data_IF_330107200643
#
_entry.id   IF_330107200643
#
_cell.length_a   1.000
_cell.length_b   1.000
_cell.length_c   1.000
_cell.angle_alpha   90.00
_cell.angle_beta   90.00
_cell.angle_gamma   90.00
#
_symmetry.space_group_name_H-M   'P 1'
#
loop_
_entity.id
_entity.type
_entity.pdbx_description
1 polymer ?
#
# COMPACT_ATOMS: atom_id res chain seq x y z
N UNK A 1 -42.17 17.06 21.19
CA UNK A 1 -40.58 16.20 21.30
C UNK A 1 -40.21 15.55 20.22
N UNK A 2 -39.17 16.28 19.70
CA UNK A 2 -38.74 15.89 18.47
C UNK A 2 -37.17 14.96 18.78
N UNK A 3 -37.46 13.46 18.77
CA UNK A 3 -35.99 12.72 18.95
C UNK A 3 -35.40 13.09 18.34
N UNK A 4 -33.58 13.41 18.92
CA UNK A 4 -32.79 13.61 17.73
C UNK A 4 -32.22 12.59 17.93
N UNK A 5 -31.90 11.99 16.43
CA UNK A 5 -31.39 10.64 16.12
C UNK A 5 -29.88 11.05 16.36
N UNK A 6 -28.41 11.16 16.95
CA UNK A 6 -26.89 11.23 16.44
C UNK A 6 -27.13 10.01 15.56
N UNK A 7 -26.62 10.72 14.15
CA UNK A 7 -26.13 10.11 13.46
C UNK A 7 -24.50 10.51 13.75
N UNK A 8 -23.59 9.19 14.70
CA UNK A 8 -22.48 9.39 14.89
C UNK A 8 -21.71 8.90 13.14
N UNK A 9 -21.11 10.16 12.93
CA UNK A 9 -19.88 9.76 11.95
C UNK A 9 -18.95 9.22 12.67
N UNK A 10 -18.83 8.25 12.68
CA UNK A 10 -17.52 7.46 12.41
C UNK A 10 -16.67 7.83 11.57
N UNK A 11 -15.42 8.61 11.46
CA UNK A 11 -14.83 9.31 11.17
C UNK A 11 -13.57 8.05 10.71
N UNK A 12 -13.97 7.32 9.61
CA UNK A 12 -12.86 6.28 9.11
C UNK A 12 -11.52 6.97 8.71
N UNK A 13 -10.41 7.24 9.54
CA UNK A 13 -9.09 7.97 9.45
C UNK A 13 -8.49 6.28 9.07
N UNK A 14 -8.08 6.25 7.53
CA UNK A 14 -7.22 5.04 7.02
C UNK A 14 -7.10 3.82 7.53
N UNK A 15 -7.87 3.00 7.81
CA UNK A 15 -7.82 1.45 8.39
C UNK A 15 -7.16 0.50 7.79
N UNK A 16 -5.40 0.55 7.95
CA UNK A 16 -4.36 -0.23 8.12
C UNK A 16 -3.29 -0.77 9.20
N UNK A 17 -3.07 -1.74 9.22
CA UNK A 17 -2.65 -1.75 10.76
C UNK A 17 -1.06 -1.14 10.23
N UNK A 18 -0.74 -0.40 11.13
CA UNK A 18 0.58 0.26 10.92
C UNK A 18 1.85 -0.28 10.24
N UNK A 19 1.80 0.09 9.27
CA UNK A 19 3.09 -0.28 8.09
C UNK A 19 4.40 0.38 9.02
N UNK A 20 4.73 -0.59 10.04
CA UNK A 20 6.00 -0.13 10.75
C UNK A 20 5.49 -0.15 12.27
N UNK A 21 5.96 -1.40 12.92
CA UNK A 21 7.12 -1.38 14.05
C UNK A 21 6.94 -2.01 15.18
N UNK A 22 7.18 -3.36 15.20
CA UNK A 22 7.29 -4.31 16.21
C UNK A 22 7.59 -5.39 15.45
N UNK A 23 9.05 -5.94 15.18
CA UNK A 23 9.75 -7.17 14.94
C UNK A 23 10.31 -7.45 16.14
N UNK A 24 9.67 -8.12 17.31
CA UNK A 24 10.07 -8.40 18.27
C UNK A 24 8.91 -9.50 18.93
N UNK A 25 9.58 -10.92 18.77
CA UNK A 25 9.23 -11.60 19.98
C UNK A 25 9.95 -13.12 19.91
N UNK A 26 12.00 -12.82 19.92
CA UNK A 26 12.98 -13.71 20.67
C UNK A 26 14.20 -13.42 20.74
N UNK A 27 14.56 -13.44 21.70
CA UNK A 27 15.59 -13.35 22.27
C UNK A 27 16.32 -11.59 22.29
N UNK A 28 16.23 -11.60 23.99
CA UNK A 28 16.69 -10.37 24.41
C UNK A 28 17.03 -8.83 24.47
N UNK A 29 16.38 -8.33 25.39
CA UNK A 29 16.34 -6.55 25.98
C UNK A 29 15.95 -5.61 25.56
N UNK A 30 15.25 -5.22 26.39
CA UNK A 30 14.08 -3.77 25.88
C UNK A 30 14.87 -2.76 25.36
N UNK A 31 15.06 -2.41 23.61
CA UNK A 31 15.80 -1.16 23.97
C UNK A 31 14.12 -0.84 23.05
N UNK A 32 14.17 0.75 24.03
CA UNK A 32 13.14 1.71 23.65
C UNK A 32 13.25 1.96 21.41
N UNK A 33 12.40 1.20 20.77
CA UNK A 33 12.38 1.60 19.48
C UNK A 33 11.25 3.10 19.14
N UNK A 34 11.87 3.93 18.57
CA UNK A 34 10.45 5.04 17.93
C UNK A 34 9.96 4.80 17.19
N UNK A 35 8.14 4.24 18.18
CA UNK A 35 6.57 4.45 17.43
C UNK A 35 7.18 5.44 16.40
N UNK A 36 7.04 5.18 14.96
CA UNK A 36 6.25 6.31 14.20
C UNK A 36 4.72 7.03 15.31
N UNK A 37 5.17 8.07 16.05
CA UNK A 37 4.43 8.78 16.69
C UNK A 37 3.07 9.12 15.82
N UNK A 38 1.56 8.43 16.61
CA UNK A 38 0.43 8.52 16.13
C UNK A 38 0.49 9.98 16.39
N UNK A 39 0.14 10.93 15.53
CA UNK A 39 -0.28 12.22 15.64
C UNK A 39 -1.34 12.19 17.01
N UNK A 40 -0.78 12.81 17.90
CA UNK A 40 -1.60 13.00 19.31
C UNK A 40 -2.70 14.13 18.80
N UNK A 41 -4.43 13.69 18.43
CA UNK A 41 -4.76 14.41 17.96
C UNK A 41 -5.45 15.72 19.92
N UNK A 42 -5.04 17.19 19.53
CA UNK A 42 -4.98 17.35 20.55
C UNK A 42 -5.70 18.07 20.06
N UNK A 43 -7.33 17.73 21.28
CA UNK A 43 -8.08 18.50 20.96
C UNK A 43 -8.17 20.01 21.23
N UNK A 44 -8.26 20.66 20.21
CA UNK A 44 -7.91 22.18 19.97
C UNK A 44 -9.91 22.93 19.91
N UNK A 45 -9.78 23.24 21.37
CA UNK A 45 -10.91 24.01 22.09
C UNK A 45 -10.69 25.37 20.82
N UNK A 46 -11.67 25.24 19.58
CA UNK A 46 -11.78 26.28 18.71
C UNK A 46 -12.43 27.48 19.34
N UNK A 47 -12.37 28.47 19.67
CA UNK A 47 -13.19 29.79 20.39
C UNK A 47 -13.46 30.08 18.98
N UNK A 48 -15.28 30.09 18.61
CA UNK A 48 -15.71 30.24 17.46
C UNK A 48 -15.54 32.12 17.24
N UNK A 49 -14.65 32.84 16.25
CA UNK A 49 -14.75 34.27 15.92
C UNK A 49 -15.43 34.13 14.57
N UNK A 50 -17.00 34.66 14.28
CA UNK A 50 -17.34 35.01 13.51
C UNK A 50 -16.52 36.15 12.62
N UNK A 51 -16.34 35.82 11.07
CA UNK A 51 -16.76 36.89 10.31
C UNK A 51 -17.11 36.75 8.81
N UNK A 52 -17.99 37.43 9.07
CA UNK A 52 -18.76 37.55 6.96
C UNK A 52 -17.88 38.29 6.14
N UNK A 53 -17.55 37.76 5.15
CA UNK A 53 -16.89 38.07 3.86
C UNK A 53 -17.61 37.21 3.17
N UNK A 54 -17.81 37.98 1.65
CA UNK A 54 -18.74 37.46 0.69
C UNK A 54 -17.85 36.72 -0.18
N UNK A 55 -19.02 36.42 -1.33
CA UNK A 55 -19.19 35.54 -2.18
C UNK A 55 -17.78 36.10 -3.43
N UNK A 56 -17.13 35.03 -3.78
CA UNK A 56 -16.45 35.29 -5.33
C UNK A 56 -16.22 33.53 -5.91
N UNK A 57 -17.24 33.53 -6.96
CA UNK A 57 -16.89 32.37 -8.20
C UNK A 57 -15.61 32.24 -8.50
N UNK A 58 -14.94 31.22 -8.95
CA UNK A 58 -14.24 31.59 -9.77
C UNK A 58 -15.06 29.89 -11.00
N UNK A 59 -14.50 30.14 -12.19
CA UNK A 59 -15.09 29.62 -13.50
C UNK A 59 -14.10 28.07 -14.06
N UNK A 60 -15.41 27.22 -14.18
CA UNK A 60 -15.06 26.51 -15.27
C UNK A 60 -14.28 25.97 -15.91
N UNK A 61 -13.01 25.10 -15.99
CA UNK A 61 -12.78 25.11 -17.11
C UNK A 61 -11.95 23.47 -17.04
N UNK A 62 -12.05 23.45 -18.63
CA UNK A 62 -12.45 21.96 -19.15
C UNK A 62 -10.99 20.72 -19.05
N UNK A 63 -11.55 19.67 -18.82
CA UNK A 63 -10.41 18.82 -18.94
C UNK A 63 -9.93 18.49 -20.15
N UNK A 64 -8.50 18.48 -20.37
CA UNK A 64 -7.35 17.52 -21.77
C UNK A 64 -7.45 16.12 -21.36
N UNK A 65 -8.21 15.10 -21.62
CA UNK A 65 -7.92 14.00 -21.76
C UNK A 65 -6.64 13.21 -22.51
N UNK A 66 -5.70 13.09 -21.70
CA UNK A 66 -4.54 12.60 -22.47
C UNK A 66 -4.72 11.13 -22.65
N UNK A 67 -4.33 10.54 -24.13
CA UNK A 67 -4.56 9.21 -24.18
C UNK A 67 -3.43 8.49 -23.85
N UNK A 68 -3.25 7.64 -23.12
CA UNK A 68 -2.73 6.46 -23.01
C UNK A 68 -2.40 5.32 -23.95
N UNK A 69 -1.88 5.75 -24.91
CA UNK A 69 -1.45 4.44 -25.90
C UNK A 69 -1.41 2.97 -25.53
N UNK A 70 -1.88 2.05 -25.35
CA UNK A 70 -1.46 0.53 -25.07
C UNK A 70 -0.60 -0.24 -26.14
N UNK A 71 0.54 -0.48 -26.19
CA UNK A 71 1.86 -1.11 -26.93
C UNK A 71 1.32 -2.62 -25.84
N UNK A 72 0.49 -3.60 -26.45
CA UNK A 72 0.29 -4.67 -26.33
C UNK A 72 1.21 -5.17 -27.53
N UNK A 73 2.17 -5.91 -27.58
CA UNK A 73 2.66 -6.53 -28.39
C UNK A 73 4.08 -7.72 -27.52
N UNK A 74 3.96 -8.96 -27.50
CA UNK A 74 4.58 -9.68 -27.03
C UNK A 74 6.31 -9.59 -27.86
N UNK A 75 7.19 -9.35 -27.04
CA UNK A 75 8.53 -9.42 -27.60
C UNK A 75 9.32 -10.51 -26.59
N UNK A 76 9.73 -10.67 -27.48
CA UNK A 76 11.29 -12.18 -26.85
C UNK A 76 12.28 -11.30 -27.41
N UNK A 77 12.00 -10.05 -26.78
CA UNK A 77 13.68 -9.54 -25.83
C UNK A 77 13.91 -10.04 -24.59
N UNK A 78 15.21 -10.66 -24.96
CA UNK A 78 15.54 -10.95 -23.15
C UNK A 78 15.15 -9.69 -22.41
N UNK A 79 14.16 -9.76 -21.36
CA UNK A 79 14.24 -8.54 -20.30
C UNK A 79 15.53 -8.53 -20.13
N UNK A 80 16.12 -7.16 -19.85
CA UNK A 80 17.07 -6.35 -19.16
C UNK A 80 16.84 -5.82 -17.92
N UNK A 81 17.49 -5.63 -17.10
CA UNK A 81 17.67 -5.31 -15.31
C UNK A 81 17.59 -3.90 -15.62
N UNK A 82 17.33 -2.98 -14.79
CA UNK A 82 16.40 -1.57 -14.78
C UNK A 82 16.86 -1.12 -13.77
N UNK A 83 17.79 -0.01 -13.97
CA UNK A 83 17.66 0.62 -11.82
C UNK A 83 15.93 1.16 -12.32
N UNK A 84 16.29 1.65 -10.49
CA UNK A 84 14.29 2.22 -9.57
C UNK A 84 14.95 3.76 -10.36
N UNK A 85 14.03 4.21 -10.70
CA UNK A 85 14.33 6.08 -10.98
C UNK A 85 15.29 6.46 -11.98
N UNK A 86 15.68 5.41 -12.52
CA UNK A 86 16.70 6.00 -13.54
C UNK A 86 16.20 7.00 -14.87
N UNK A 87 15.75 8.05 -14.75
CA UNK A 87 14.91 8.99 -15.73
C UNK A 87 15.01 10.08 -14.60
N UNK A 88 15.12 10.11 -13.45
CA UNK A 88 15.11 10.94 -12.27
C UNK A 88 16.18 11.92 -12.04
N UNK A 89 16.18 13.34 -12.50
CA UNK A 89 17.25 13.95 -12.10
C UNK A 89 17.11 14.87 -10.83
N UNK A 90 15.97 14.34 -10.06
CA UNK A 90 15.66 15.07 -8.86
C UNK A 90 16.32 14.11 -7.53
N UNK A 91 16.98 14.94 -6.39
CA UNK A 91 16.64 13.87 -5.36
C UNK A 91 16.24 13.34 -4.81
N UNK A 92 16.81 12.12 -4.58
CA UNK A 92 16.04 11.21 -4.06
C UNK A 92 15.62 12.07 -2.17
N UNK A 93 14.34 11.62 -1.72
CA UNK A 93 14.15 12.37 -0.43
C UNK A 93 14.72 12.28 0.74
N UNK A 94 15.51 12.95 1.58
CA UNK A 94 16.41 13.57 2.44
C UNK A 94 16.51 11.86 3.43
N UNK A 95 17.44 11.58 4.01
CA UNK A 95 17.31 10.48 5.27
C UNK A 95 16.80 10.81 5.99
N UNK A 96 16.58 11.56 6.53
CA UNK A 96 15.01 11.99 7.43
C UNK A 96 13.81 11.64 7.10
N UNK A 97 13.67 12.13 6.02
CA UNK A 97 11.93 11.87 5.37
C UNK A 97 11.79 10.20 4.94
N UNK A 98 12.99 9.84 4.76
CA UNK A 98 12.90 8.27 4.40
C UNK A 98 13.20 7.93 5.50
N UNK A 99 13.44 7.95 6.86
CA UNK A 99 13.55 7.34 7.70
C UNK A 99 12.22 7.51 8.57
N UNK A 100 11.52 8.13 8.42
CA UNK A 100 10.37 8.48 8.93
C UNK A 100 8.81 8.37 7.85
N UNK A 101 8.85 8.03 6.45
CA UNK A 101 8.22 7.92 5.40
C UNK A 101 8.26 6.86 4.35
N UNK A 102 9.42 6.44 4.38
CA UNK A 102 10.00 5.43 3.31
C UNK A 102 10.31 5.88 2.02
N UNK A 103 10.68 5.52 1.21
CA UNK A 103 11.25 5.18 -0.08
C UNK A 103 10.16 5.55 -0.75
N UNK A 104 9.34 6.42 -1.10
CA UNK A 104 8.61 6.51 -2.13
C UNK A 104 8.60 6.94 -3.25
N UNK A 105 9.78 6.78 -3.83
CA UNK A 105 10.45 7.22 -5.02
C UNK A 105 11.01 8.73 -4.99
N UNK A 106 11.28 9.59 -5.82
CA UNK A 106 12.00 10.57 -6.36
C UNK A 106 10.72 11.93 -6.02
N UNK A 107 11.28 12.88 -5.92
CA UNK A 107 10.29 14.26 -6.27
C UNK A 107 9.14 14.48 -7.19
N UNK A 108 10.16 14.25 -8.84
CA UNK A 108 9.67 14.13 -9.83
C UNK A 108 8.72 13.02 -10.69
N UNK A 109 8.99 12.10 -9.49
CA UNK A 109 8.51 10.62 -9.88
C UNK A 109 8.33 9.67 -8.66
N UNK A 110 7.03 9.88 -8.43
CA UNK A 110 6.61 9.37 -6.94
C UNK A 110 6.43 7.76 -7.79
N UNK A 111 6.42 7.03 -7.22
CA UNK A 111 6.30 5.33 -7.07
C UNK A 111 7.29 4.72 -8.12
N UNK A 112 8.33 5.40 -8.52
CA UNK A 112 9.44 4.88 -9.17
C UNK A 112 10.58 3.69 -8.50
N UNK A 113 10.09 3.83 -7.04
CA UNK A 113 10.60 2.89 -6.30
C UNK A 113 9.74 1.39 -6.68
N UNK A 114 8.60 1.37 -7.24
CA UNK A 114 8.05 0.05 -7.52
C UNK A 114 7.90 -0.26 -9.01
N UNK A 115 8.13 -1.30 -9.42
CA UNK A 115 7.81 -1.72 -10.93
C UNK A 115 7.28 -2.89 -11.15
N UNK A 116 6.46 -2.69 -11.94
CA UNK A 116 6.35 -4.22 -13.00
C UNK A 116 7.94 -4.69 -13.78
N UNK A 117 8.12 -5.92 -13.37
CA UNK A 117 9.20 -6.92 -14.01
C UNK A 117 8.61 -7.99 -14.55
N UNK A 118 9.50 -8.33 -16.00
CA UNK A 118 9.16 -9.43 -16.42
C UNK A 118 9.96 -10.90 -15.20
N UNK A 119 9.22 -12.20 -15.25
CA UNK A 119 9.77 -13.11 -14.12
C UNK A 119 11.39 -13.40 -14.00
N UNK A 120 11.88 -13.71 -15.67
CA UNK A 120 12.92 -13.94 -15.83
C UNK A 120 13.99 -13.34 -15.56
N UNK A 121 13.60 -11.76 -15.11
CA UNK A 121 14.84 -10.92 -14.31
C UNK A 121 14.30 -10.97 -13.00
N UNK A 122 13.70 -11.40 -12.31
CA UNK A 122 13.33 -11.00 -11.06
C UNK A 122 14.36 -11.84 -9.93
N UNK A 123 15.52 -12.48 -9.88
CA UNK A 123 16.39 -12.93 -9.20
C UNK A 123 17.61 -11.68 -9.27
N UNK A 124 17.23 -10.95 -10.26
CA UNK A 124 18.72 -9.30 -9.97
C UNK A 124 18.16 -8.37 -9.02
N UNK A 125 17.23 -8.46 -8.70
CA UNK A 125 16.26 -7.72 -7.55
C UNK A 125 15.65 -8.23 -6.16
N UNK A 126 16.30 -7.23 -5.10
CA UNK A 126 16.63 -7.52 -4.41
C UNK A 126 15.42 -7.83 -3.26
N UNK A 127 14.24 -7.16 -3.41
CA UNK A 127 13.30 -7.15 -3.13
C UNK A 127 11.71 -7.26 -4.25
N UNK A 128 11.30 -8.39 -4.73
CA UNK A 128 9.97 -8.76 -5.64
C UNK A 128 8.54 -9.31 -5.05
N UNK A 129 7.61 -9.32 -5.76
CA UNK A 129 6.43 -10.30 -4.95
C UNK A 129 6.14 -10.64 -6.35
N UNK A 130 5.68 -12.31 -6.42
CA UNK A 130 5.49 -12.70 -7.59
C UNK A 130 3.84 -12.60 -7.36
N UNK A 131 2.99 -12.04 -8.09
CA UNK A 131 1.61 -12.31 -7.97
C UNK A 131 1.29 -13.47 -8.78
N UNK A 132 0.62 -14.52 -8.60
CA UNK A 132 -0.27 -15.88 -9.07
C UNK A 132 -2.01 -15.30 -8.70
N UNK A 133 -2.57 -15.81 -10.30
CA UNK A 133 -3.90 -15.76 -10.11
C UNK A 133 -4.75 -16.98 -9.78
N UNK A 134 -5.43 -17.30 -9.24
CA UNK A 134 -5.80 -18.40 -8.83
C UNK A 134 -7.39 -18.22 -9.31
N UNK A 135 -7.77 -17.29 -9.59
CA UNK A 135 -8.89 -17.16 -10.23
C UNK A 135 -8.92 -17.12 -11.74
N UNK A 136 -9.72 -17.38 -13.00
CA UNK A 136 -10.31 -18.00 -14.23
C UNK A 136 -10.64 -16.67 -14.98
N UNK A 137 -10.08 -15.12 -14.45
CA UNK A 137 -10.16 -13.94 -14.62
C UNK A 137 -9.40 -13.00 -14.59
N UNK A 138 -9.45 -12.21 -15.49
CA UNK A 138 -8.43 -11.00 -15.41
C UNK A 138 -8.84 -10.41 -13.90
N UNK A 139 -7.70 -9.37 -13.32
CA UNK A 139 -7.69 -9.07 -12.19
C UNK A 139 -7.17 -7.70 -12.31
N UNK A 140 -7.43 -6.57 -12.18
CA UNK A 140 -7.02 -5.01 -12.04
C UNK A 140 -6.27 -4.88 -10.52
N UNK A 141 -4.58 -4.95 -10.68
CA UNK A 141 -4.23 -5.07 -9.77
C UNK A 141 -3.32 -3.30 -9.18
N UNK A 142 -3.15 -2.81 -8.12
CA UNK A 142 -2.64 -1.89 -7.93
C UNK A 142 -1.77 -2.12 -7.10
N UNK A 143 -0.67 -1.07 -7.06
CA UNK A 143 0.31 -0.91 -5.57
C UNK A 143 0.27 0.46 -5.52
N UNK A 144 0.77 0.60 -4.42
CA UNK A 144 0.91 1.84 -3.87
C UNK A 144 2.55 2.25 -2.46
N UNK A 145 2.80 2.89 -2.11
CA UNK A 145 3.52 3.75 -1.50
C UNK A 145 2.77 3.94 -0.62
N UNK A 146 2.98 3.73 1.10
CA UNK A 146 2.09 4.35 2.29
C UNK A 146 1.79 5.43 2.11
N UNK A 147 2.70 5.82 1.75
CA UNK A 147 3.02 7.76 1.51
C UNK A 147 2.89 8.04 -0.06
N UNK A 148 1.62 8.95 0.15
CA UNK A 148 1.21 9.34 -1.30
C UNK A 148 1.82 10.38 -1.73
N UNK A 149 1.51 10.50 -3.07
CA UNK A 149 2.14 11.96 -3.71
C UNK A 149 1.98 13.29 -3.55
N UNK A 150 0.65 13.53 -2.86
CA UNK A 150 0.23 14.82 -2.08
C UNK A 150 0.46 14.75 -0.57
N UNK A 151 1.83 15.27 -0.33
CA UNK A 151 1.85 15.29 1.57
C UNK A 151 1.51 15.99 1.70
N UNK A 152 0.12 16.26 1.92
CA UNK A 152 -0.55 17.68 3.00
C UNK A 152 0.21 17.16 4.62
N UNK A 153 0.10 17.88 5.21
CA UNK A 153 0.75 18.03 6.57
C UNK A 153 -0.91 17.49 7.45
N UNK A 154 -1.60 17.20 7.45
CA UNK A 154 -3.02 17.16 8.33
C UNK A 154 -2.91 15.33 8.53
N UNK A 155 -2.56 14.41 7.55
CA UNK A 155 -2.34 12.87 7.80
C UNK A 155 -0.73 12.86 7.68
N UNK A 156 0.10 13.02 7.47
CA UNK A 156 1.40 12.79 7.40
C UNK A 156 2.11 12.17 5.65
N UNK A 157 0.91 12.70 5.14
CA UNK A 157 0.88 11.77 3.91
C UNK A 157 0.39 10.85 3.38
N UNK A 158 -0.37 9.99 4.58
CA UNK A 158 -1.09 8.71 4.61
C UNK A 158 -2.03 8.57 3.00
N UNK A 159 -1.84 8.43 2.47
CA UNK A 159 -2.68 8.90 1.08
C UNK A 159 -2.22 7.72 0.21
N UNK A 160 -1.74 6.79 0.11
CA UNK A 160 -1.13 6.29 -0.97
C UNK A 160 -2.12 5.33 -1.50
N UNK A 161 -3.08 4.79 -0.23
CA UNK A 161 -4.19 3.85 -0.53
C UNK A 161 -5.56 4.10 -1.35
N UNK A 162 -5.82 5.46 -1.86
CA UNK A 162 -6.74 6.36 -2.62
C UNK A 162 -6.26 5.70 -3.99
N UNK A 163 -7.61 5.86 -4.54
CA UNK A 163 -7.74 5.88 -6.13
C UNK A 163 -6.79 7.08 -6.62
N UNK A 164 -6.19 7.28 -7.50
CA UNK A 164 -5.04 7.80 -8.54
C UNK A 164 -3.54 8.32 -7.53
N UNK A 165 -3.83 8.08 -6.66
CA UNK A 165 -2.21 7.84 -6.09
C UNK A 165 -1.59 6.44 -5.82
N UNK A 166 -1.86 5.68 -6.39
CA UNK A 166 -1.22 4.29 -7.12
C UNK A 166 0.29 4.77 -7.52
N UNK A 167 1.31 4.01 -6.89
CA UNK A 167 2.73 4.00 -7.81
C UNK A 167 2.61 3.19 -8.96
N UNK A 168 2.22 1.86 -9.23
CA UNK A 168 1.70 1.42 -10.48
C UNK A 168 0.92 0.70 -10.86
N UNK A 169 -0.30 -0.01 -11.89
CA UNK A 169 -1.21 -0.51 -11.99
C UNK A 169 -0.84 -1.46 -12.95
N UNK A 170 -1.44 -2.35 -13.06
CA UNK A 170 -1.38 -3.90 -13.84
C UNK A 170 -2.23 -4.84 -14.31
N UNK A 171 -2.54 -5.26 -14.84
CA UNK A 171 -3.65 -6.59 -15.35
C UNK A 171 -2.97 -7.67 -14.96
N UNK A 172 -3.40 -8.55 -14.12
CA UNK A 172 -2.91 -9.70 -13.75
C UNK A 172 -3.49 -10.08 -14.72
N UNK A 173 -3.24 -11.61 -15.41
CA UNK A 173 -4.31 -12.29 -16.31
C UNK A 173 -4.77 -13.50 -15.73
N UNK A 174 -5.44 -13.89 -16.01
CA UNK A 174 -6.62 -15.29 -15.45
C UNK A 174 -5.79 -16.52 -15.45
N UNK A 175 -5.76 -16.93 -14.21
CA UNK A 175 -4.78 -18.26 -14.13
C UNK A 175 -3.02 -17.78 -14.21
N UNK A 176 -3.31 -16.37 -14.90
CA UNK A 176 -1.23 -15.97 -14.95
C UNK A 176 -0.74 -15.16 -13.94
N UNK A 177 0.24 -15.27 -13.90
CA UNK A 177 1.53 -14.41 -13.05
C UNK A 177 1.75 -13.09 -13.64
N UNK A 178 2.15 -12.31 -12.48
CA UNK A 178 3.13 -10.92 -12.84
C UNK A 178 4.17 -10.79 -11.79
N UNK A 179 5.26 -10.11 -11.90
CA UNK A 179 6.06 -9.86 -10.97
C UNK A 179 5.84 -7.73 -10.72
N UNK A 180 6.27 -7.80 -9.25
CA UNK A 180 6.47 -6.72 -9.18
C UNK A 180 7.82 -6.32 -8.22
N UNK A 181 8.89 -5.60 -8.57
CA UNK A 181 10.16 -5.69 -7.89
C UNK A 181 10.18 -4.07 -7.16
N UNK A 182 10.59 -4.00 -5.86
CA UNK A 182 10.81 -2.93 -5.17
C UNK A 182 12.02 -2.33 -4.60
N UNK A 183 11.79 -1.36 -4.52
CA UNK A 183 13.72 -0.78 -3.89
C UNK A 183 13.64 -0.43 -2.21
N UNK A 184 14.84 -1.35 -2.01
CA UNK A 184 14.75 -1.05 -0.67
C UNK A 184 14.14 0.10 0.30
N UNK A 185 14.15 0.18 1.36
CA UNK A 185 13.05 0.98 2.19
C UNK A 185 12.13 1.54 1.45
N UNK A 186 10.72 0.45 0.97
CA UNK A 186 9.59 0.68 0.43
C UNK A 186 8.79 0.16 1.47
N UNK A 187 7.82 0.89 2.07
CA UNK A 187 6.47 0.74 2.46
C UNK A 187 4.96 0.84 1.66
N UNK A 188 4.01 -0.07 1.99
CA UNK A 188 3.13 0.13 1.24
C UNK A 188 2.07 -0.98 0.82
N UNK A 189 1.78 -1.07 -0.29
CA UNK A 189 0.07 -2.38 -0.07
C UNK A 189 0.11 -2.55 -1.59
N UNK A 190 -0.07 -3.79 -2.15
CA UNK A 190 -0.93 -4.06 -3.17
C UNK A 190 -2.20 -4.73 -3.33
N UNK A 191 -3.24 -4.10 -4.04
CA UNK A 191 -4.54 -4.49 -3.95
C UNK A 191 -5.18 -5.26 -5.51
N UNK A 192 -5.45 -6.67 -5.65
CA UNK A 192 -6.50 -6.82 -6.75
C UNK A 192 -7.63 -7.19 -7.11
N UNK A 193 -8.22 -7.04 -7.97
CA UNK A 193 -9.81 -7.31 -7.92
C UNK A 193 -10.32 -7.96 -9.62
N UNK A 194 -11.45 -8.97 -9.65
CA UNK A 194 -11.76 -9.11 -10.70
C UNK A 194 -12.74 -8.06 -11.57
N UNK A 195 -11.98 -7.83 -12.62
CA UNK A 195 -12.27 -7.14 -13.64
C UNK A 195 -11.65 -6.38 -13.98
N UNK A 196 -11.90 -5.02 -14.59
CA UNK A 196 -11.36 -3.76 -15.22
C UNK A 196 -10.73 -2.70 -14.19
N UNK A 197 -11.30 -2.79 -12.83
CA UNK A 197 -10.78 -2.13 -11.79
C UNK A 197 -10.93 -2.38 -10.57
N UNK A 198 -9.70 -2.03 -9.70
CA UNK A 198 -9.44 -2.66 -8.12
C UNK A 198 -10.87 -1.60 -7.49
N UNK A 199 -11.75 -2.55 -6.50
CA UNK A 199 -12.71 -2.38 -5.65
C UNK A 199 -12.35 -0.95 -4.43
N UNK A 200 -13.36 -0.34 -4.30
CA UNK A 200 -12.68 0.54 -3.61
C UNK A 200 -13.87 1.58 -2.75
N UNK A 201 -13.31 1.83 -1.48
CA UNK A 201 -14.73 2.14 -0.78
C UNK A 201 -15.30 3.34 -1.00
N UNK A 202 -16.30 3.46 -0.44
CA UNK A 202 -17.33 4.93 -0.83
C UNK A 202 -16.80 6.50 -0.80
N UNK A 203 -15.23 6.31 -0.11
CA UNK A 203 -14.26 7.49 0.14
C UNK A 203 -12.97 7.06 -1.07
N UNK A 204 -13.31 6.32 -2.02
CA UNK A 204 -12.28 5.95 -2.95
C UNK A 204 -10.97 5.19 -2.03
N UNK A 205 -10.81 4.98 -1.11
CA UNK A 205 -9.61 4.14 -0.58
C UNK A 205 -9.77 2.87 -1.44
N UNK A 206 -8.73 1.85 -2.10
CA UNK A 206 -8.71 0.78 -2.61
C UNK A 206 -9.22 -0.37 -1.36
N UNK A 207 -10.06 -1.22 -1.89
CA UNK A 207 -10.43 -1.99 -1.22
C UNK A 207 -10.38 -3.50 -1.32
N UNK A 208 -10.59 -4.41 -0.79
CA UNK A 208 -10.51 -6.20 -1.00
C UNK A 208 -9.36 -6.46 -0.17
N UNK A 209 -8.62 -7.57 -0.28
CA UNK A 209 -7.39 -7.90 0.47
C UNK A 209 -6.08 -7.16 0.31
N UNK A 210 -5.51 -6.80 1.24
CA UNK A 210 -4.01 -6.28 0.94
C UNK A 210 -3.14 -7.02 0.90
N UNK A 211 -2.31 -6.72 -0.20
CA UNK A 211 -0.29 -7.45 0.44
C UNK A 211 0.04 -6.15 0.98
N UNK A 212 0.21 -6.24 2.17
CA UNK A 212 0.88 -4.93 2.83
C UNK A 212 2.11 -5.57 2.95
N UNK A 213 3.67 -4.48 2.40
CA UNK A 213 4.77 -4.64 2.57
C UNK A 213 5.59 -3.53 2.99
N UNK A 214 6.94 -3.92 4.00
CA UNK A 214 7.85 -2.91 4.30
C UNK A 214 9.17 -3.59 3.69
N UNK A 215 9.61 -2.95 2.73
CA UNK A 215 11.21 -4.08 2.29
C UNK A 215 12.32 -3.35 2.69
N UNK A 216 13.26 -3.59 3.84
CA UNK A 216 14.37 -3.38 3.78
C UNK A 216 14.36 -2.34 4.84
N UNK A 217 13.49 -1.93 6.01
CA UNK A 217 13.03 -0.78 6.64
C UNK A 217 14.39 -0.47 7.32
N UNK A 218 15.01 0.78 6.67
CA UNK A 218 16.44 1.49 7.60
C UNK A 218 16.19 1.43 9.22
N UNK A 219 15.27 1.99 9.41
CA UNK A 219 14.40 2.47 10.48
C UNK A 219 14.51 1.28 11.79
N UNK A 220 14.27 0.10 10.70
CA UNK A 220 14.63 -1.49 11.53
C UNK A 220 15.49 -2.61 11.06
N UNK A 221 16.81 -2.10 10.95
CA UNK A 221 17.79 -2.39 10.99
C UNK A 221 17.89 -3.26 9.28
N UNK A 222 16.83 -2.68 8.65
CA UNK A 222 16.84 -3.38 7.25
C UNK A 222 16.05 -5.04 7.41
N UNK A 223 14.93 -4.76 8.42
CA UNK A 223 14.01 -5.91 8.16
C UNK A 223 13.36 -5.86 7.02
N UNK A 224 12.58 -6.94 6.76
CA UNK A 224 11.60 -6.82 6.06
C UNK A 224 10.02 -7.33 6.48
N UNK A 225 8.64 -7.12 6.57
CA UNK A 225 7.90 -6.84 7.07
C UNK A 225 6.80 -7.43 5.30
N UNK A 226 6.00 -8.14 5.76
CA UNK A 226 4.74 -8.55 4.60
C UNK A 226 3.52 -9.39 5.29
N UNK A 227 2.61 -8.91 4.52
CA UNK A 227 1.38 -9.52 5.52
C UNK A 227 -0.07 -9.41 4.34
N UNK A 228 -0.88 -10.37 4.53
CA UNK A 228 -2.69 -10.57 4.05
C UNK A 228 -3.20 -9.76 5.20
N UNK A 229 -3.72 -8.62 4.62
CA UNK A 229 -4.58 -8.06 5.38
C UNK A 229 -6.26 -7.63 5.05
N UNK A 230 -7.09 -7.90 5.62
CA UNK A 230 -8.49 -7.74 5.17
C UNK A 230 -9.23 -6.86 6.19
N UNK A 231 -8.59 -5.70 6.21
CA UNK A 231 -9.16 -4.67 7.31
C UNK A 231 -10.19 -3.58 6.96
N UNK A 232 -9.24 -3.10 5.14
CA UNK A 232 -9.96 -2.18 4.37
C UNK A 232 -11.91 -2.57 4.28
N UNK A 233 -11.46 -3.72 3.70
CA UNK A 233 -12.85 -4.41 3.40
C UNK A 233 -13.63 -4.90 4.15
N UNK A 234 -13.25 -5.34 5.33
CA UNK A 234 -14.02 -5.36 6.57
C UNK A 234 -14.69 -4.85 6.87
N UNK A 235 -14.11 -3.58 7.41
CA UNK A 235 -14.03 -2.27 8.02
C UNK A 235 -15.35 -1.39 7.38
N UNK A 236 -15.47 -1.76 5.77
CA UNK A 236 -16.53 -1.16 4.89
C UNK A 236 -17.48 -2.33 4.72
N UNK A 237 -17.27 -3.41 5.44
CA UNK A 237 -18.53 -4.41 4.94
C UNK A 237 -18.42 -4.95 3.49
N UNK A 238 -17.31 -4.66 2.65
CA UNK A 238 -16.98 -5.18 1.18
C UNK A 238 -16.75 -6.57 1.37
N UNK A 239 -16.96 -7.27 0.28
CA UNK A 239 -16.09 -8.48 -0.30
C UNK A 239 -14.59 -8.91 0.04
N UNK A 240 -14.42 -9.72 1.02
CA UNK A 240 -13.09 -9.91 1.28
C UNK A 240 -12.22 -11.32 0.01
N UNK A 241 -11.90 -10.50 -0.53
CA UNK A 241 -11.28 -12.17 -1.61
C UNK A 241 -10.18 -12.36 -0.80
N UNK A 242 -9.79 -13.72 -1.43
CA UNK A 242 -8.79 -14.42 -0.36
C UNK A 242 -7.26 -14.17 -0.71
N UNK A 243 -6.36 -14.11 -0.16
CA UNK A 243 -5.06 -13.71 -0.10
C UNK A 243 -4.13 -14.72 0.65
N UNK A 244 -2.79 -15.14 -0.17
CA UNK A 244 -1.67 -15.10 0.41
C UNK A 244 -0.24 -15.11 -0.26
N UNK A 245 0.62 -14.45 1.09
CA UNK A 245 1.34 -13.92 0.79
C UNK A 245 2.56 -14.91 1.88
N UNK A 246 3.40 -15.20 0.77
CA UNK A 246 4.35 -16.09 1.36
C UNK A 246 5.84 -16.09 1.23
N UNK A 247 7.22 -16.38 1.68
CA UNK A 247 8.05 -16.48 1.99
C UNK A 247 9.13 -17.06 2.51
N UNK A 248 10.43 -17.39 2.75
CA UNK A 248 11.08 -17.79 3.67
C UNK A 248 10.26 -18.96 4.57
N UNK A 249 9.19 -19.87 3.80
CA UNK A 249 8.04 -20.86 4.56
C UNK A 249 7.39 -21.05 5.63
N UNK A 250 7.48 -19.02 5.81
CA UNK A 250 6.37 -18.43 6.36
C UNK A 250 4.77 -17.85 5.41
N UNK A 251 3.50 -18.19 5.96
CA UNK A 251 2.47 -17.17 5.02
C UNK A 251 1.71 -17.21 6.12
N UNK A 252 1.22 -15.76 5.42
CA UNK A 252 0.45 -14.99 5.77
C UNK A 252 -1.15 -15.05 4.98
N UNK A 253 -2.22 -15.04 5.75
CA UNK A 253 -3.59 -15.83 4.63
C UNK A 253 -4.70 -15.34 5.21
N UNK A 254 -5.42 -14.70 4.08
CA UNK A 254 -6.64 -14.35 4.49
C UNK A 254 -7.55 -15.31 3.27
N UNK A 255 -8.95 -16.23 4.23
CA UNK A 255 -9.66 -16.91 3.59
C UNK A 255 -10.79 -15.74 3.06
N UNK A 256 -12.01 -16.31 2.08
CA UNK A 256 -12.98 -15.45 1.59
C UNK A 256 -14.10 -15.52 2.34
N UNK A 257 -14.21 -15.83 3.58
CA UNK A 257 -14.58 -15.88 4.53
C UNK A 257 -14.56 -15.23 5.62
N UNK A 258 -13.45 -13.93 5.81
CA UNK A 258 -12.59 -13.22 6.23
C UNK A 258 -11.95 -13.53 7.07
N UNK A 259 -11.79 -14.73 7.29
CA UNK A 259 -10.64 -15.44 8.58
C UNK A 259 -9.22 -15.32 8.17
N UNK A 260 -8.61 -15.47 8.94
CA UNK A 260 -6.81 -15.53 8.67
C UNK A 260 -6.01 -15.91 9.51
N UNK A 261 -4.89 -16.40 9.09
CA UNK A 261 -3.65 -17.21 9.59
C UNK A 261 -2.36 -16.40 9.33
N UNK A 262 -2.06 -15.69 10.66
CA UNK A 262 -0.91 -14.77 10.55
C UNK A 262 -1.12 -13.66 10.04
N UNK A 263 -2.30 -12.89 9.77
CA UNK A 263 -2.93 -12.42 8.80
C UNK A 263 -3.87 -11.09 9.81
N UNK A 264 -3.87 -9.60 9.19
CA UNK A 264 -4.65 -9.05 9.73
C UNK A 264 -6.24 -9.19 8.95
N UNK A 265 -6.98 -9.56 10.53
CA UNK A 265 -8.30 -9.07 10.05
C UNK A 265 -9.41 -8.18 10.76
N UNK A 266 -10.23 -8.13 10.68
CA UNK A 266 -11.53 -6.98 11.79
C UNK A 266 -11.08 -7.29 12.73
N UNK A 267 -10.91 -5.98 13.58
CA UNK A 267 -10.55 -5.55 14.47
C UNK A 267 -9.13 -5.86 15.17
N UNK A 268 -8.11 -6.08 14.43
CA UNK A 268 -6.65 -5.87 14.52
C UNK A 268 -6.31 -4.79 14.20
N UNK A 269 -7.10 -3.58 13.31
CA UNK A 269 -6.59 -2.27 13.50
C UNK A 269 -5.26 -1.63 14.05
N UNK A 270 -5.40 -2.03 15.83
CA UNK A 270 -4.53 -1.49 16.72
C UNK A 270 -3.16 -2.82 16.98
N UNK A 271 -3.27 -3.72 16.04
CA UNK A 271 -2.04 -4.87 15.98
C UNK A 271 -0.45 -4.10 15.23
N UNK A 272 0.19 -5.01 15.68
CA UNK A 272 1.40 -4.65 14.78
C UNK A 272 3.02 -6.08 14.64
N UNK A 273 3.28 -6.12 13.89
CA UNK A 273 3.99 -7.56 13.98
C UNK A 273 3.78 -8.95 13.48
N UNK A 274 2.29 -8.97 12.90
CA UNK A 274 1.55 -9.94 12.18
C UNK A 274 2.13 -10.09 10.54
N UNK A 275 2.49 -11.54 10.49
CA UNK A 275 2.66 -11.85 8.61
C UNK A 275 4.10 -12.16 9.02
N UNK A 276 5.08 -12.24 8.00
CA UNK A 276 6.33 -12.32 7.87
C UNK A 276 6.96 -11.23 8.18
N UNK A 277 8.29 -11.84 9.35
CA UNK A 277 9.27 -10.98 9.67
C UNK A 277 10.38 -11.63 9.22
N UNK A 278 11.08 -10.74 8.09
CA UNK A 278 11.73 -11.76 7.37
C UNK A 278 13.19 -10.50 7.44
N UNK A 279 14.37 -11.35 7.81
CA UNK A 279 15.57 -10.84 8.75
C UNK A 279 15.94 -10.03 7.25
N UNK A 280 17.53 -9.21 7.65
CA UNK A 280 17.79 -8.53 6.35
C UNK A 280 18.70 -9.32 5.10
N UNK A 281 18.05 -9.12 4.13
CA UNK A 281 18.67 -10.23 2.85
C UNK A 281 17.90 -9.88 1.68
N UNK A 282 17.99 -10.72 0.61
CA UNK A 282 16.80 -10.72 -0.31
C UNK A 282 15.86 -11.28 0.34
N UNK A 283 14.21 -10.72 -0.37
CA UNK A 283 13.03 -10.93 0.07
C UNK A 283 12.13 -10.96 -1.21
N UNK A 284 12.14 -12.89 -1.88
CA UNK A 284 11.05 -12.89 -2.98
C UNK A 284 9.97 -13.71 -2.56
N UNK A 285 8.91 -13.11 -2.64
CA UNK A 285 7.91 -13.45 -2.01
C UNK A 285 6.65 -13.80 -3.28
N UNK A 286 5.99 -15.08 -2.80
CA UNK A 286 4.65 -15.38 -3.50
C UNK A 286 3.26 -15.24 -3.15
N UNK A 287 2.55 -14.58 -4.17
CA UNK A 287 1.48 -14.21 -3.30
C UNK A 287 0.50 -15.12 -4.37
N UNK A 288 -0.76 -15.33 -4.04
CA UNK A 288 -1.96 -16.19 -4.84
C UNK A 288 -3.09 -15.55 -4.47
N UNK A 289 -3.54 -14.53 -5.45
CA UNK A 289 -4.77 -13.97 -5.30
C UNK A 289 -5.79 -14.75 -5.64
N UNK A 290 -7.15 -14.39 -5.10
CA UNK A 290 -8.38 -15.39 -4.97
C UNK A 290 -8.62 -16.31 -4.70
N UNK A 291 -7.69 -17.26 -3.75
CA UNK A 291 -8.01 -18.25 -3.69
C UNK A 291 -8.85 -19.17 -3.24
#
# INVERSE_FOLDING_TARGET
>A
MITFIPILFSATLGVSAHLGGYAHWAAHHPRQFARANDPTITTATTTITQYVTQVAIPATSSSNVATSTDDSSGDSSTATYRDFCANSKSRRATVEQIAYEGNTGTDNDYGCNIMEINQSIASKYKYTATFNNAVNQDQACVCFNKIGPNKTDTDGGINGSWEGNEAISFTLPASGTKVAAFEGNSQGGCVCGVGSAVPTTSLGQFAGTWFEFDFGNESNDNWSGADASSLVASANGLETPALKVCGSGICSIINTDGTGENAYVKGMEAEDGVGLNLPPGNVHLTLTVGE
#
